data_IF_429811128815
#
_entry.id   IF_429811128815
#
_cell.length_a   1.000
_cell.length_b   1.000
_cell.length_c   1.000
_cell.angle_alpha   90.00
_cell.angle_beta   90.00
_cell.angle_gamma   90.00
#
_symmetry.space_group_name_H-M   'P 1'
#
loop_
_entity.id
_entity.type
_entity.pdbx_description
1 polymer ?
#
# COMPACT_ATOMS: atom_id res chain seq x y z
N UNK A 1 -40.41 -53.60 -13.17
CA UNK A 1 -38.72 -54.09 -13.57
C UNK A 1 -38.17 -52.76 -13.67
N UNK A 2 -38.72 -52.42 -14.94
CA UNK A 2 -38.50 -50.80 -16.07
C UNK A 2 -38.59 -49.60 -14.96
N UNK A 3 -39.31 -49.16 -13.88
CA UNK A 3 -38.76 -48.08 -13.23
C UNK A 3 -38.63 -47.59 -12.14
N UNK A 4 -37.71 -49.05 -11.64
CA UNK A 4 -36.62 -49.14 -10.99
C UNK A 4 -35.10 -48.62 -11.51
N UNK A 5 -34.61 -48.77 -12.85
CA UNK A 5 -33.65 -48.61 -13.44
C UNK A 5 -34.15 -47.29 -13.63
N UNK A 6 -35.38 -46.50 -13.64
CA UNK A 6 -35.14 -44.83 -14.36
C UNK A 6 -34.67 -44.18 -13.19
N UNK A 7 -35.19 -44.69 -11.39
CA UNK A 7 -34.45 -44.36 -10.48
C UNK A 7 -32.94 -43.98 -10.36
N UNK A 8 -32.47 -45.53 -10.41
CA UNK A 8 -31.17 -45.58 -10.43
C UNK A 8 -30.08 -44.69 -11.62
N UNK A 9 -31.02 -44.34 -12.36
CA UNK A 9 -30.17 -43.74 -13.53
C UNK A 9 -30.22 -42.32 -13.15
N UNK A 10 -31.36 -41.74 -12.75
CA UNK A 10 -31.55 -40.18 -12.33
C UNK A 10 -30.31 -40.14 -11.08
N UNK A 11 -30.31 -40.61 -9.86
CA UNK A 11 -29.37 -40.69 -9.35
C UNK A 11 -27.98 -40.95 -9.55
N UNK A 12 -27.41 -41.38 -10.71
CA UNK A 12 -26.40 -41.10 -11.02
C UNK A 12 -25.79 -40.27 -11.77
N UNK A 13 -27.03 -39.69 -12.60
CA UNK A 13 -26.81 -38.23 -13.10
C UNK A 13 -26.56 -37.17 -12.24
N UNK A 14 -27.41 -36.88 -11.10
CA UNK A 14 -27.00 -36.21 -9.88
C UNK A 14 -26.13 -35.90 -9.18
N UNK A 15 -25.59 -37.49 -8.97
CA UNK A 15 -24.10 -37.17 -8.46
C UNK A 15 -23.08 -36.86 -9.08
N UNK A 16 -23.21 -37.15 -10.31
CA UNK A 16 -21.91 -36.69 -11.55
C UNK A 16 -22.10 -34.77 -11.79
N UNK A 17 -23.40 -34.41 -11.17
CA UNK A 17 -23.37 -32.70 -10.84
C UNK A 17 -22.89 -32.06 -9.88
N UNK A 18 -22.42 -32.86 -8.84
CA UNK A 18 -21.65 -32.45 -7.77
C UNK A 18 -19.83 -32.49 -7.57
N UNK A 19 -19.86 -32.91 -8.94
CA UNK A 19 -18.32 -33.17 -8.61
C UNK A 19 -17.94 -31.42 -9.01
N UNK A 20 -18.14 -30.32 -8.78
CA UNK A 20 -18.01 -28.93 -9.13
C UNK A 20 -16.37 -28.70 -8.91
N UNK A 21 -15.40 -29.41 -9.92
CA UNK A 21 -14.37 -28.62 -10.15
C UNK A 21 -13.93 -27.59 -9.40
N UNK A 22 -12.75 -27.58 -7.96
CA UNK A 22 -12.23 -26.65 -7.81
C UNK A 22 -11.05 -25.78 -8.61
N UNK A 23 -11.79 -25.30 -9.24
CA UNK A 23 -11.07 -23.96 -9.56
C UNK A 23 -10.11 -23.58 -9.26
N UNK A 24 -8.50 -24.40 -8.88
CA UNK A 24 -7.20 -24.09 -8.65
C UNK A 24 -7.13 -22.41 -9.15
N UNK A 25 -7.11 -21.26 -8.45
CA UNK A 25 -7.20 -20.24 -8.43
C UNK A 25 -5.60 -20.16 -9.33
N UNK A 26 -5.06 -20.18 -10.18
CA UNK A 26 -3.38 -19.72 -10.58
C UNK A 26 -2.88 -18.56 -9.76
N UNK A 27 -2.61 -18.38 -8.82
CA UNK A 27 -1.64 -17.39 -8.37
C UNK A 27 -0.77 -16.86 -9.70
N UNK A 28 -1.40 -15.65 -9.71
CA UNK A 28 -0.19 -14.84 -11.05
C UNK A 28 0.51 -14.02 -9.57
N UNK A 29 0.48 -14.45 -8.55
CA UNK A 29 1.63 -13.78 -7.90
C UNK A 29 3.23 -13.85 -7.68
N UNK A 30 3.87 -12.92 -7.19
CA UNK A 30 5.39 -13.06 -7.21
C UNK A 30 5.55 -14.56 -6.32
N UNK A 31 6.14 -15.57 -7.33
CA UNK A 31 6.36 -17.00 -6.42
C UNK A 31 7.64 -16.58 -6.11
N UNK A 32 8.54 -16.66 -4.61
CA UNK A 32 9.57 -17.11 -4.03
C UNK A 32 9.66 -17.98 -4.17
N UNK A 33 10.99 -18.90 -5.03
CA UNK A 33 11.42 -20.43 -4.99
C UNK A 33 12.58 -20.15 -3.95
N UNK A 34 12.97 -21.52 -3.06
CA UNK A 34 14.27 -21.70 -2.20
C UNK A 34 15.38 -22.76 -3.64
N UNK A 35 16.44 -22.23 -2.92
CA UNK A 35 17.52 -22.99 -3.49
C UNK A 35 17.55 -24.26 -3.89
N UNK A 36 15.95 -25.10 -3.18
CA UNK A 36 15.94 -26.27 -3.33
C UNK A 36 14.67 -26.48 -3.90
N UNK A 37 14.08 -25.54 -4.90
CA UNK A 37 12.61 -25.50 -5.42
C UNK A 37 11.33 -25.21 -4.73
N UNK A 38 11.55 -25.30 -3.63
CA UNK A 38 9.99 -25.28 -3.23
C UNK A 38 9.71 -23.73 -3.10
N UNK A 39 8.22 -23.56 -3.65
CA UNK A 39 7.44 -22.32 -3.86
C UNK A 39 7.26 -21.78 -2.15
N UNK A 40 7.36 -20.73 -1.72
CA UNK A 40 7.38 -20.31 -0.22
C UNK A 40 6.41 -19.08 -0.37
N UNK A 41 5.20 -19.58 -0.41
CA UNK A 41 4.60 -18.49 0.39
C UNK A 41 4.77 -17.40 1.37
N UNK A 42 5.32 -16.42 1.23
CA UNK A 42 5.89 -15.54 2.01
C UNK A 42 5.24 -14.92 2.50
N UNK A 43 3.93 -14.36 2.26
CA UNK A 43 2.66 -13.94 2.17
C UNK A 43 1.41 -14.11 2.04
N UNK A 44 0.72 -13.90 2.87
CA UNK A 44 -1.10 -14.27 2.55
C UNK A 44 -1.25 -13.64 1.22
N UNK A 45 -0.97 -11.93 1.37
CA UNK A 45 -1.20 -11.25 0.44
C UNK A 45 -0.89 -9.91 0.37
N UNK A 46 -0.82 -9.15 -0.95
CA UNK A 46 -0.14 -8.26 -1.30
C UNK A 46 -1.20 -7.21 -1.24
N UNK A 47 -1.06 -5.61 -0.52
CA UNK A 47 -1.94 -4.68 -0.54
C UNK A 47 -0.45 -3.69 -0.88
N UNK A 48 -1.42 -2.52 -1.88
CA UNK A 48 -0.57 -1.27 -2.01
C UNK A 48 -1.57 -0.08 -1.93
N UNK A 49 -1.18 1.26 -1.18
CA UNK A 49 -2.26 2.45 -1.13
C UNK A 49 -0.87 3.44 -1.88
N UNK A 50 -2.01 4.14 -3.30
CA UNK A 50 -1.05 4.38 -4.25
C UNK A 50 -1.74 5.66 -4.27
N UNK A 51 -0.90 7.62 -3.83
CA UNK A 51 -1.17 8.40 -3.94
C UNK A 51 -0.45 9.50 -4.31
N UNK A 52 -1.92 9.71 -5.05
CA UNK A 52 -1.02 10.49 -6.69
C UNK A 52 -1.54 12.40 -6.35
N UNK A 53 -1.22 13.08 -6.21
CA UNK A 53 -1.72 15.11 -6.18
C UNK A 53 -1.14 15.80 -7.31
N UNK A 54 -2.16 15.91 -7.82
CA UNK A 54 -2.07 17.04 -9.12
C UNK A 54 -2.53 18.06 -9.29
N UNK A 55 -3.69 18.56 -8.48
CA UNK A 55 -4.50 19.74 -8.21
C UNK A 55 -4.65 20.24 -6.90
N UNK A 56 -2.96 21.15 -6.89
CA UNK A 56 -3.37 21.89 -5.34
C UNK A 56 -3.46 23.17 -5.43
N UNK A 57 -4.10 23.36 -3.96
CA UNK A 57 -5.01 24.86 -3.96
C UNK A 57 -3.96 25.55 -3.99
N UNK A 58 -2.79 25.28 -2.90
CA UNK A 58 -1.82 26.82 -2.80
C UNK A 58 -0.44 26.62 -3.47
N UNK A 59 -0.36 25.19 -4.06
CA UNK A 59 0.99 24.98 -4.97
C UNK A 59 0.51 24.82 -6.18
N UNK A 60 1.77 25.11 -6.74
CA UNK A 60 1.81 24.94 -8.67
C UNK A 60 1.01 23.54 -8.78
N UNK A 61 0.13 23.25 -9.43
CA UNK A 61 0.10 22.01 -10.09
C UNK A 61 0.58 21.11 -10.78
N UNK A 62 1.14 19.57 -10.17
CA UNK A 62 1.71 19.02 -11.25
C UNK A 62 0.69 18.31 -11.87
N UNK A 63 0.72 18.25 -13.06
CA UNK A 63 -0.54 17.99 -14.17
C UNK A 63 0.16 15.96 -14.14
N UNK A 64 0.93 15.59 -14.08
CA UNK A 64 1.47 14.01 -14.47
C UNK A 64 1.13 13.02 -12.84
N UNK A 65 1.45 13.97 -11.86
CA UNK A 65 1.57 12.81 -10.38
C UNK A 65 0.07 12.24 -10.37
N UNK A 66 -1.19 12.41 -10.78
CA UNK A 66 -2.16 11.58 -10.59
C UNK A 66 -2.29 11.10 -11.57
N UNK A 67 -1.64 11.31 -12.80
CA UNK A 67 -1.97 10.15 -14.07
C UNK A 67 -0.65 9.21 -13.80
N UNK A 68 0.54 9.24 -13.58
CA UNK A 68 1.36 8.32 -12.93
C UNK A 68 0.97 7.73 -11.67
N UNK A 69 0.31 8.46 -11.16
CA UNK A 69 -0.36 7.42 -9.79
C UNK A 69 -0.92 5.99 -10.40
N UNK A 70 -2.20 6.60 -11.24
CA UNK A 70 -3.30 5.66 -12.07
C UNK A 70 -2.10 4.60 -12.79
N UNK A 71 -1.32 5.02 -13.37
CA UNK A 71 -0.35 3.97 -13.92
C UNK A 71 0.39 3.04 -13.03
N UNK A 72 1.12 3.51 -12.00
CA UNK A 72 1.45 2.59 -10.99
C UNK A 72 0.46 1.55 -10.54
N UNK A 73 -0.67 2.23 -9.70
CA UNK A 73 -1.50 1.63 -9.48
C UNK A 73 -1.92 -0.08 -10.54
N UNK A 74 -2.21 0.67 -11.87
CA UNK A 74 -2.75 -0.66 -12.71
C UNK A 74 -1.78 -1.60 -12.97
N UNK A 75 -0.18 -1.16 -12.71
CA UNK A 75 1.10 -2.27 -12.54
C UNK A 75 0.79 -2.72 -11.21
N UNK A 76 0.89 -2.43 -10.13
CA UNK A 76 0.67 -3.24 -8.93
C UNK A 76 -0.55 -4.13 -9.42
N UNK A 77 -1.37 -3.60 -9.98
CA UNK A 77 -2.67 -4.83 -10.27
C UNK A 77 -2.48 -6.37 -10.85
N UNK A 78 -2.04 -5.49 -11.47
CA UNK A 78 -1.28 -6.93 -12.66
C UNK A 78 -0.12 -7.90 -11.48
N UNK A 79 0.46 -7.31 -10.64
CA UNK A 79 1.45 -8.01 -9.88
C UNK A 79 0.87 -8.64 -8.84
N UNK A 80 -0.68 -8.69 -8.83
CA UNK A 80 -1.22 -9.28 -7.60
C UNK A 80 -1.82 -8.42 -6.82
N UNK A 81 -1.51 -6.73 -6.34
CA UNK A 81 -1.65 -6.69 -5.56
C UNK A 81 -2.78 -5.75 -5.40
N UNK A 82 -3.80 -5.66 -4.06
CA UNK A 82 -4.90 -4.83 -4.13
C UNK A 82 -4.41 -3.90 -3.94
N UNK A 83 -5.10 -2.76 -4.77
CA UNK A 83 -4.37 -1.59 -4.63
C UNK A 83 -5.54 -0.59 -4.38
N UNK A 84 -5.28 0.63 -3.72
CA UNK A 84 -5.73 1.47 -3.01
C UNK A 84 -5.40 3.06 -3.93
N UNK A 85 -5.64 2.73 -4.49
CA UNK A 85 -6.21 4.71 -5.38
C UNK A 85 -6.26 5.47 -4.63
N UNK A 86 -5.58 6.61 -4.35
CA UNK A 86 -5.95 8.02 -3.47
C UNK A 86 -5.64 9.17 -4.36
N UNK A 87 -6.78 9.59 -5.35
CA UNK A 87 -6.04 11.10 -6.02
C UNK A 87 -6.15 12.52 -5.41
N UNK A 88 -5.29 13.33 -5.62
CA UNK A 88 -5.68 14.99 -5.26
C UNK A 88 -6.61 14.75 -3.67
N UNK A 89 -5.52 14.31 -2.43
CA UNK A 89 -6.76 13.84 -0.91
C UNK A 89 -6.22 15.43 -0.70
N UNK A 90 -7.04 15.65 0.28
CA UNK A 90 -7.26 17.28 1.40
C UNK A 90 -5.89 16.60 2.21
N UNK A 91 -5.95 17.01 3.73
CA UNK A 91 -5.14 16.70 4.77
C UNK A 91 -6.09 15.66 5.70
N UNK A 92 -7.34 15.64 6.11
CA UNK A 92 -8.17 15.16 6.66
C UNK A 92 -8.28 13.24 5.72
N UNK A 93 -8.21 13.66 4.11
CA UNK A 93 -8.07 12.33 3.79
C UNK A 93 -6.70 11.61 3.66
N UNK A 94 -6.32 12.25 3.20
CA UNK A 94 -4.51 11.76 4.22
C UNK A 94 -4.36 11.04 5.17
N UNK A 95 -4.91 11.88 6.75
CA UNK A 95 -4.90 11.72 7.66
C UNK A 95 -5.74 10.32 7.89
N UNK A 96 -6.96 10.11 7.19
CA UNK A 96 -7.77 9.23 7.28
C UNK A 96 -7.06 7.45 6.27
N UNK A 97 -6.56 7.95 5.27
CA UNK A 97 -5.93 6.95 4.55
C UNK A 97 -4.67 6.30 5.34
N UNK A 98 -3.91 7.12 6.07
CA UNK A 98 -2.75 6.83 6.86
C UNK A 98 -2.89 5.75 8.49
N UNK A 99 -4.46 6.08 8.57
CA UNK A 99 -4.97 5.52 9.62
C UNK A 99 -5.54 4.65 9.32
N UNK A 100 -6.37 3.89 8.27
CA UNK A 100 -7.00 2.86 7.77
C UNK A 100 -5.19 1.88 7.43
N UNK A 101 -3.96 2.76 6.78
CA UNK A 101 -3.40 2.01 6.58
C UNK A 101 -2.81 1.42 7.99
N UNK A 102 -2.84 1.56 8.58
CA UNK A 102 -2.06 1.09 10.20
C UNK A 102 -3.08 0.00 10.88
N UNK A 103 -4.47 0.44 10.90
CA UNK A 103 -5.26 -0.41 11.68
C UNK A 103 -5.78 -1.04 10.87
N UNK A 104 -6.41 -1.01 9.90
CA UNK A 104 -7.06 -1.66 8.36
C UNK A 104 -5.85 -3.15 8.05
N UNK A 105 -5.37 -2.26 6.84
CA UNK A 105 -4.75 -2.78 6.07
C UNK A 105 -3.02 -4.01 6.00
N UNK A 106 -2.87 -2.75 7.47
CA UNK A 106 -1.82 -2.68 8.08
C UNK A 106 -1.45 -3.38 9.38
N UNK A 107 -2.77 -4.50 9.74
CA UNK A 107 -3.12 -5.14 11.25
C UNK A 107 -2.30 -6.29 10.77
N UNK A 108 -2.23 -6.78 9.49
CA UNK A 108 -2.22 -7.96 9.10
C UNK A 108 -0.56 -8.59 8.86
N UNK A 109 -0.05 -9.39 9.66
CA UNK A 109 0.99 -9.81 10.25
C UNK A 109 1.79 -10.15 9.34
N UNK A 110 1.39 -11.59 8.42
CA UNK A 110 2.06 -12.10 6.92
C UNK A 110 1.62 -11.24 5.73
N UNK A 111 1.51 -9.79 6.00
CA UNK A 111 1.35 -9.57 4.53
C UNK A 111 2.48 -8.53 3.67
N UNK A 112 2.63 -8.01 2.89
CA UNK A 112 3.38 -7.04 2.48
C UNK A 112 2.93 -5.94 1.94
N UNK A 113 2.80 -4.91 2.51
CA UNK A 113 2.54 -3.54 2.14
C UNK A 113 3.06 -2.53 1.31
N UNK A 114 2.68 -2.03 0.62
CA UNK A 114 3.23 -1.21 -0.59
C UNK A 114 2.64 0.63 -0.27
N UNK A 115 3.15 1.58 -0.34
CA UNK A 115 2.84 2.73 0.08
C UNK A 115 3.67 4.01 -1.07
N UNK A 116 2.81 4.22 -2.24
CA UNK A 116 3.43 5.07 -2.98
C UNK A 116 2.66 6.18 -2.99
N UNK A 117 3.70 7.53 -2.86
CA UNK A 117 3.13 8.86 -3.07
C UNK A 117 3.93 9.46 -3.90
N UNK A 118 3.38 10.28 -4.89
CA UNK A 118 3.47 11.12 -6.10
C UNK A 118 3.20 12.54 -5.83
N UNK A 119 3.82 13.76 -5.78
CA UNK A 119 3.19 15.03 -5.39
C UNK A 119 3.92 15.86 -4.96
N UNK A 120 3.90 17.22 -4.69
CA UNK A 120 4.91 18.14 -3.59
C UNK A 120 5.40 17.65 -2.72
N UNK A 121 7.03 17.90 -2.22
CA UNK A 121 7.50 17.84 -0.91
C UNK A 121 8.13 18.84 -0.73
N UNK A 122 7.85 19.21 1.30
CA UNK A 122 9.08 20.47 1.41
C UNK A 122 9.99 20.01 2.13
N UNK A 123 10.77 20.86 2.45
CA UNK A 123 11.81 20.73 3.50
C UNK A 123 11.62 22.07 4.73
N UNK A 124 11.74 21.87 5.77
CA UNK A 124 11.58 22.78 6.50
C UNK A 124 13.21 22.31 7.60
N UNK A 125 13.98 23.89 7.85
CA UNK A 125 15.67 23.96 8.81
C UNK A 125 14.38 24.18 10.11
N UNK A 126 14.70 23.46 10.99
CA UNK A 126 14.28 23.45 12.47
C UNK A 126 15.64 24.46 13.30
N UNK A 127 15.11 24.77 14.14
CA UNK A 127 15.85 25.70 15.04
C UNK A 127 16.95 24.75 15.47
N UNK A 128 17.15 23.63 15.42
CA UNK A 128 18.55 22.57 15.79
C UNK A 128 19.35 22.94 14.42
N UNK A 129 19.01 23.40 13.38
CA UNK A 129 19.51 23.48 12.39
C UNK A 129 19.38 21.94 11.29
N UNK A 130 18.49 20.82 12.25
CA UNK A 130 17.90 19.50 11.58
C UNK A 130 17.02 20.11 10.26
N UNK A 131 17.17 19.37 9.32
CA UNK A 131 16.05 19.49 8.06
C UNK A 131 14.90 18.36 8.40
N UNK A 132 13.67 18.89 8.53
CA UNK A 132 12.38 18.03 8.40
C UNK A 132 11.68 17.88 7.54
N UNK A 133 11.34 17.08 6.55
CA UNK A 133 10.53 16.45 5.44
C UNK A 133 9.33 16.03 5.84
N UNK A 134 8.28 16.93 4.83
CA UNK A 134 7.15 17.13 4.56
C UNK A 134 6.21 16.42 3.43
N UNK A 135 5.39 15.61 3.46
CA UNK A 135 4.40 15.27 2.27
C UNK A 135 3.45 16.70 2.39
N UNK A 136 2.76 17.20 1.07
CA UNK A 136 1.99 18.72 0.97
C UNK A 136 0.20 17.90 0.57
N UNK A 137 -0.67 17.52 1.41
CA UNK A 137 -1.73 17.15 0.98
C UNK A 137 -2.30 18.38 -0.20
N UNK A 138 -3.23 18.27 -0.81
CA UNK A 138 -4.00 19.16 -2.17
C UNK A 138 -4.11 20.74 -1.57
N UNK A 139 -4.94 20.78 0.20
CA UNK A 139 -5.43 22.07 0.62
C UNK A 139 -4.40 22.54 1.61
N UNK A 140 -2.85 21.95 1.51
CA UNK A 140 -2.13 22.54 2.97
C UNK A 140 -1.36 24.10 2.05
N UNK A 141 -1.60 24.76 3.07
CA UNK A 141 -0.93 26.15 2.87
C UNK A 141 0.62 26.76 2.38
N UNK A 142 1.24 27.62 1.96
CA UNK A 142 2.33 27.64 1.65
C UNK A 142 3.33 27.47 3.08
N UNK A 143 4.36 27.11 3.61
CA UNK A 143 4.91 27.41 4.51
C UNK A 143 5.08 29.06 4.57
N UNK A 144 5.25 29.52 3.71
CA UNK A 144 6.56 31.21 3.72
C UNK A 144 4.92 32.45 3.84
N UNK A 145 3.71 31.74 2.97
CA UNK A 145 2.97 32.27 3.32
C UNK A 145 1.95 32.14 4.58
N UNK A 146 1.98 30.91 4.95
CA UNK A 146 0.52 30.85 5.79
C UNK A 146 1.48 29.69 7.22
N UNK A 147 2.85 30.02 7.56
CA UNK A 147 3.30 28.77 8.49
C UNK A 147 2.25 28.10 9.48
N UNK A 148 1.52 28.73 9.88
CA UNK A 148 0.74 28.23 11.53
C UNK A 148 -0.13 26.98 10.48
N UNK A 149 -0.82 27.19 9.23
CA UNK A 149 -1.43 26.42 8.35
C UNK A 149 -1.30 25.45 7.68
N UNK A 150 0.40 25.60 7.26
CA UNK A 150 1.22 24.28 6.79
C UNK A 150 1.18 23.81 7.99
N UNK A 151 1.68 23.85 9.64
CA UNK A 151 2.12 23.08 10.71
C UNK A 151 0.83 22.19 10.80
N UNK A 152 0.20 22.78 10.61
CA UNK A 152 -1.49 22.00 10.99
C UNK A 152 -2.09 21.38 9.61
N UNK A 153 -1.66 21.54 8.20
CA UNK A 153 -1.98 20.60 7.28
C UNK A 153 -0.48 19.38 6.53
N UNK A 154 0.76 20.18 6.58
CA UNK A 154 1.66 19.19 5.96
C UNK A 154 1.91 18.06 7.08
N UNK A 155 2.34 16.97 6.62
CA UNK A 155 2.53 15.41 7.10
C UNK A 155 3.97 15.37 7.02
N UNK A 156 4.68 15.44 8.25
CA UNK A 156 5.79 15.30 8.62
C UNK A 156 6.61 14.15 8.09
N UNK A 157 7.62 13.68 7.52
CA UNK A 157 8.45 12.42 7.56
C UNK A 157 8.62 11.75 9.00
N UNK A 158 8.30 12.44 10.23
CA UNK A 158 8.11 11.71 11.65
C UNK A 158 6.96 11.26 11.57
N UNK A 159 5.92 11.66 11.18
CA UNK A 159 4.46 11.16 11.26
C UNK A 159 4.31 9.83 10.37
N UNK A 160 5.15 9.64 9.22
CA UNK A 160 5.25 8.93 8.31
C UNK A 160 5.88 7.39 9.19
N UNK A 161 7.18 8.38 9.59
CA UNK A 161 7.57 6.85 10.55
C UNK A 161 7.05 6.41 11.82
N UNK A 162 6.06 7.29 12.42
CA UNK A 162 5.32 6.99 13.44
C UNK A 162 4.45 5.72 13.03
N UNK A 163 3.47 6.05 11.58
CA UNK A 163 2.84 5.09 10.61
C UNK A 163 3.47 3.71 9.98
N UNK A 164 4.87 3.82 10.13
CA UNK A 164 5.45 2.63 9.62
C UNK A 164 5.69 1.62 10.93
N UNK A 165 6.11 2.34 12.18
CA UNK A 165 6.36 1.66 13.26
C UNK A 165 5.02 0.74 13.52
N UNK A 166 4.02 1.45 13.78
CA UNK A 166 2.61 0.86 14.04
C UNK A 166 1.84 -0.16 12.83
N UNK A 167 2.19 -0.19 11.66
CA UNK A 167 2.13 -1.46 10.77
C UNK A 167 2.66 -2.51 11.05
N UNK A 168 1.07 -3.13 11.44
CA UNK A 168 1.83 -4.66 12.31
C UNK A 168 2.51 -5.95 11.14
N UNK A 169 1.96 -5.39 9.27
CA UNK A 169 2.36 -6.29 8.38
C UNK A 169 4.05 -6.74 8.36
N UNK A 170 4.62 -7.96 7.78
CA UNK A 170 5.87 -8.64 7.96
C UNK A 170 6.41 -7.75 7.30
N UNK A 171 6.16 -7.00 6.40
CA UNK A 171 7.22 -5.92 5.12
C UNK A 171 5.98 -4.55 4.81
N UNK A 172 6.59 -3.69 5.38
CA UNK A 172 6.14 -2.06 4.73
C UNK A 172 7.24 -1.53 4.17
N UNK A 173 6.96 -1.13 2.64
CA UNK A 173 7.68 0.01 1.96
C UNK A 173 7.12 0.87 1.59
N UNK A 174 7.84 1.99 1.44
CA UNK A 174 6.92 3.16 1.64
C UNK A 174 7.85 3.78 0.07
N UNK A 175 7.38 4.29 -0.91
CA UNK A 175 8.11 5.31 -1.81
C UNK A 175 7.20 6.98 -1.75
N UNK A 176 8.34 7.62 -1.96
CA UNK A 176 8.11 8.93 -1.95
C UNK A 176 9.10 9.42 -3.15
N UNK A 177 7.42 9.82 -4.42
CA UNK A 177 8.19 10.62 -5.66
C UNK A 177 8.02 11.98 -5.35
N UNK A 178 8.84 13.02 -4.65
CA UNK A 178 8.53 14.18 -4.13
C UNK A 178 10.15 14.56 -4.17
N UNK A 179 9.78 16.06 -4.27
CA UNK A 179 11.75 16.74 -4.20
C UNK A 179 11.64 17.16 -2.86
N UNK A 180 12.31 16.02 -2.22
CA UNK A 180 13.12 16.22 -0.86
C UNK A 180 14.61 16.58 -1.04
N UNK A 181 14.78 17.62 -0.59
CA UNK A 181 16.30 17.74 -0.47
C UNK A 181 17.10 16.45 0.29
N UNK A 182 18.08 15.75 -0.27
CA UNK A 182 17.81 14.45 0.46
C UNK A 182 19.00 14.27 1.51
N UNK A 183 19.00 13.83 2.53
CA UNK A 183 20.05 12.77 3.15
C UNK A 183 19.13 11.93 3.40
N UNK A 184 19.55 11.18 2.93
CA UNK A 184 19.12 9.47 3.08
C UNK A 184 18.60 9.24 4.54
N UNK A 185 16.99 9.00 4.48
CA UNK A 185 16.85 7.84 5.85
C UNK A 185 16.46 6.88 5.65
N UNK A 186 18.09 6.25 5.53
CA UNK A 186 17.91 4.54 5.32
C UNK A 186 17.83 4.06 6.68
N UNK A 187 16.66 4.07 7.20
CA UNK A 187 16.43 2.68 7.97
C UNK A 187 16.29 1.58 8.11
N UNK A 188 17.55 0.99 8.54
CA UNK A 188 17.79 -0.28 8.16
C UNK A 188 16.42 -1.48 8.72
N UNK A 189 15.32 -2.20 8.00
CA UNK A 189 14.36 -2.96 8.26
C UNK A 189 15.42 -4.21 9.50
N UNK A 190 14.90 -4.05 10.41
CA UNK A 190 14.96 -5.22 11.66
C UNK A 190 14.77 -6.88 10.99
N UNK A 191 15.63 -7.40 10.74
CA UNK A 191 15.64 -8.88 10.69
C UNK A 191 16.56 -9.33 12.06
N UNK A 192 15.51 -9.55 13.38
CA UNK A 192 15.83 -10.38 14.40
C UNK A 192 15.41 -11.62 14.36
N UNK A 193 16.60 -12.25 13.35
CA UNK A 193 16.14 -14.06 13.57
C UNK A 193 16.54 -14.28 14.95
N UNK A 194 15.31 -14.61 16.07
CA UNK A 194 15.65 -15.64 17.53
C UNK A 194 16.39 -16.66 17.46
N UNK A 195 17.48 -16.88 17.49
CA UNK A 195 18.00 -18.00 17.90
C UNK A 195 17.73 -18.83 19.79
N UNK A 196 16.61 -19.40 20.23
CA UNK A 196 16.56 -20.45 21.31
C UNK A 196 18.06 -20.89 21.61
N UNK A 197 18.21 -20.53 23.06
CA UNK A 197 19.34 -21.60 23.46
C UNK A 197 19.24 -21.09 25.07
#
# INVERSE_FOLDING_TARGET
>A
MRKLYQYTFVILIMAMLTSGGSTLATSRGISIISTEGQSLDLYRDYQAVVVGISNYDWWPKLPYAADDAKEVAAKLATLNFQVKLVLDPTFEEMKKVLGEMVYDTGSEENRALLFHYAGHGETETLADKTKLGYIIPRDCPLLKKDPMGFAGHAISMKDIESVSLRVRSRHVLMLFDSCFYPRLIGQRIRGEAGYRG
#
